data_IF_149854521681
#
_entry.id   IF_149854521681
#
_cell.length_a   1.000
_cell.length_b   1.000
_cell.length_c   1.000
_cell.angle_alpha   90.00
_cell.angle_beta   90.00
_cell.angle_gamma   90.00
#
_symmetry.space_group_name_H-M   'P 1'
#
loop_
_entity.id
_entity.type
_entity.pdbx_description
1 polymer ?
#
# COMPACT_ATOMS: atom_id res chain seq x y z
N UNK A 1 13.88 32.28 11.47
CA UNK A 1 12.94 32.19 10.40
C UNK A 1 13.18 30.85 9.83
N UNK A 2 14.16 30.16 10.04
CA UNK A 2 14.46 28.66 8.66
C UNK A 2 14.17 27.80 9.75
N UNK A 3 14.74 27.89 10.62
CA UNK A 3 14.84 27.03 11.78
C UNK A 3 13.38 27.19 12.47
N UNK A 4 12.71 27.97 12.49
CA UNK A 4 11.59 27.92 13.10
C UNK A 4 10.15 27.13 11.98
N UNK A 5 10.64 27.32 10.50
CA UNK A 5 9.82 26.66 10.08
C UNK A 5 9.79 25.12 9.67
N UNK A 6 11.13 24.83 9.79
CA UNK A 6 11.22 23.48 10.19
C UNK A 6 11.05 22.52 10.89
N UNK A 7 10.86 23.31 12.41
CA UNK A 7 10.22 23.25 13.29
C UNK A 7 9.16 22.79 13.34
N UNK A 8 7.77 23.76 12.85
CA UNK A 8 6.68 23.58 12.13
C UNK A 8 6.51 22.49 11.70
N UNK A 9 7.00 22.34 10.10
CA UNK A 9 7.44 21.61 9.57
C UNK A 9 6.59 20.27 9.85
N UNK A 10 8.20 19.42 11.02
CA UNK A 10 8.27 18.33 11.94
C UNK A 10 7.34 18.12 12.91
N UNK A 11 6.99 19.44 13.26
CA UNK A 11 5.62 19.48 14.79
C UNK A 11 4.15 18.46 14.08
N UNK A 12 3.93 19.46 12.47
CA UNK A 12 2.59 18.74 12.11
C UNK A 12 2.67 17.28 11.16
N UNK A 13 3.95 16.90 9.89
CA UNK A 13 3.85 16.30 9.43
C UNK A 13 4.79 14.76 10.25
N UNK A 14 5.03 15.01 11.08
CA UNK A 14 5.84 13.48 12.27
C UNK A 14 4.66 12.88 12.83
N UNK A 15 3.65 13.70 13.25
CA UNK A 15 2.43 13.09 13.44
C UNK A 15 1.70 12.43 12.82
N UNK A 16 1.29 13.13 11.42
CA UNK A 16 0.19 12.49 10.62
C UNK A 16 1.08 11.40 9.96
N UNK A 17 2.24 11.59 9.62
CA UNK A 17 3.30 9.95 9.02
C UNK A 17 3.12 9.22 10.11
N UNK A 18 3.68 9.45 11.13
CA UNK A 18 3.17 7.96 12.50
C UNK A 18 1.62 7.74 12.17
N UNK A 19 0.56 8.45 12.62
CA UNK A 19 -0.83 8.08 12.10
C UNK A 19 -0.93 7.33 11.03
N UNK A 20 -0.17 7.67 9.75
CA UNK A 20 -0.65 6.66 8.48
C UNK A 20 0.34 5.43 8.93
N UNK A 21 1.32 5.38 9.47
CA UNK A 21 1.75 3.85 9.55
C UNK A 21 1.08 3.10 10.43
N UNK A 22 0.64 3.91 11.25
CA UNK A 22 -0.40 2.72 12.37
C UNK A 22 -1.66 2.45 11.42
N UNK A 23 -1.91 3.11 10.78
CA UNK A 23 -3.49 2.62 9.85
C UNK A 23 -3.07 1.88 8.42
N UNK A 24 -1.40 1.80 8.22
CA UNK A 24 -0.93 0.43 7.00
C UNK A 24 -0.85 -0.52 7.69
N UNK A 25 -0.39 -0.88 9.21
CA UNK A 25 -0.30 -2.09 9.60
C UNK A 25 -1.40 -2.65 10.16
N UNK A 26 -2.43 -1.44 10.24
CA UNK A 26 -3.85 -2.33 10.62
C UNK A 26 -4.72 -2.84 9.79
N UNK A 27 -4.38 -1.88 8.44
CA UNK A 27 -5.06 -1.92 7.59
C UNK A 27 -4.80 -3.40 6.74
N UNK A 28 -3.41 -3.35 7.10
CA UNK A 28 -2.31 -4.94 6.41
C UNK A 28 -3.00 -6.54 7.11
N UNK A 29 -3.46 -6.06 8.51
CA UNK A 29 -3.76 -6.79 9.49
C UNK A 29 -5.27 -7.13 9.52
N UNK A 30 -6.10 -6.45 9.44
CA UNK A 30 -7.29 -6.67 9.02
C UNK A 30 -7.45 -6.58 8.11
N UNK A 31 -7.45 -6.15 6.46
CA UNK A 31 -8.05 -6.63 5.50
C UNK A 31 -7.37 -7.36 4.44
N UNK A 32 -6.23 -7.94 4.62
CA UNK A 32 -5.39 -8.43 3.50
C UNK A 32 -5.96 -9.92 3.46
N UNK A 33 -6.19 -10.57 4.87
CA UNK A 33 -6.43 -12.10 4.63
C UNK A 33 -8.38 -12.26 4.21
N UNK A 34 -8.87 -10.97 4.26
CA UNK A 34 -10.52 -10.51 3.91
C UNK A 34 -10.43 -10.27 2.44
N UNK A 35 -9.14 -10.08 2.19
CA UNK A 35 -8.85 -9.34 0.92
C UNK A 35 -8.95 -10.89 -0.06
N UNK A 36 -8.01 -11.43 0.15
CA UNK A 36 -7.09 -12.87 -0.40
C UNK A 36 -8.19 -13.67 -0.30
N UNK A 37 -9.28 -13.93 0.63
CA UNK A 37 -10.63 -14.78 0.65
C UNK A 37 -11.53 -14.53 -0.65
N UNK A 38 -11.56 -13.02 -1.07
CA UNK A 38 -12.40 -12.74 -2.15
C UNK A 38 -11.72 -12.62 -3.14
N UNK A 39 -10.44 -13.36 -3.35
CA UNK A 39 -9.72 -14.16 -5.01
C UNK A 39 -9.76 -15.38 -4.65
N UNK A 40 -10.36 -16.61 -4.34
CA UNK A 40 -9.98 -18.12 -4.01
C UNK A 40 -9.58 -18.65 -5.15
N UNK A 41 -10.02 -18.44 -6.50
CA UNK A 41 -9.37 -19.14 -7.63
C UNK A 41 -8.20 -18.46 -8.16
N UNK A 42 -7.56 -17.07 -7.91
CA UNK A 42 -6.51 -16.83 -8.58
C UNK A 42 -5.12 -17.59 -7.77
N UNK A 43 -4.72 -18.66 -8.91
CA UNK A 43 -3.31 -18.86 -8.45
C UNK A 43 -2.45 -18.24 -7.71
N UNK A 44 -2.24 -17.07 -8.14
CA UNK A 44 -1.41 -15.97 -7.77
C UNK A 44 -2.01 -15.80 -6.50
N UNK A 45 -2.89 -15.83 -5.74
CA UNK A 45 -2.88 -15.25 -4.89
C UNK A 45 -2.37 -16.18 -3.84
N UNK A 46 -2.92 -17.17 -3.98
CA UNK A 46 -2.77 -18.52 -3.27
C UNK A 46 -1.18 -19.27 -3.58
N UNK A 47 -0.52 -18.68 -4.38
CA UNK A 47 1.15 -18.93 -4.96
C UNK A 47 1.65 -17.95 -3.84
N UNK A 48 1.51 -16.71 -3.51
CA UNK A 48 1.69 -15.17 -2.96
C UNK A 48 1.92 -15.78 -1.00
N UNK A 49 0.52 -16.08 -0.97
CA UNK A 49 -0.02 -16.69 0.61
C UNK A 49 1.13 -17.72 0.65
N UNK A 50 1.50 -18.83 -0.21
CA UNK A 50 2.34 -19.79 0.00
C UNK A 50 3.92 -18.93 0.54
N UNK A 51 4.17 -18.73 -0.36
CA UNK A 51 5.49 -17.74 -0.35
C UNK A 51 5.91 -17.08 0.75
N UNK A 52 4.94 -16.39 1.36
CA UNK A 52 5.09 -15.36 2.59
C UNK A 52 3.94 -15.52 3.49
N UNK A 53 3.69 -16.67 4.03
CA UNK A 53 3.15 -17.02 5.05
C UNK A 53 4.01 -16.75 6.40
N UNK A 54 5.13 -17.38 5.96
CA UNK A 54 6.01 -17.56 7.76
C UNK A 54 6.49 -16.39 7.91
N UNK A 55 6.58 -15.20 7.05
CA UNK A 55 7.23 -13.79 7.47
C UNK A 55 6.22 -12.98 8.37
N UNK A 56 5.29 -13.48 9.26
CA UNK A 56 4.42 -12.55 9.89
C UNK A 56 3.95 -11.38 9.18
N UNK A 57 3.90 -10.13 9.65
CA UNK A 57 3.83 -9.01 9.60
C UNK A 57 4.42 -8.73 8.36
N UNK A 58 5.43 -9.06 7.97
CA UNK A 58 6.54 -7.97 6.55
C UNK A 58 5.91 -9.08 5.34
N UNK A 59 5.16 -10.55 5.93
CA UNK A 59 4.70 -11.15 4.74
C UNK A 59 3.25 -11.12 4.62
N UNK A 60 2.44 -10.46 5.65
CA UNK A 60 1.16 -9.62 5.46
C UNK A 60 0.98 -8.30 4.14
N UNK A 61 2.48 -8.10 4.66
CA UNK A 61 2.56 -6.42 4.15
C UNK A 61 2.84 -6.50 2.52
N UNK A 62 3.54 -7.61 2.24
CA UNK A 62 4.15 -8.29 0.48
C UNK A 62 2.77 -8.61 0.06
N UNK A 63 2.17 -9.47 0.78
CA UNK A 63 0.75 -9.76 0.22
C UNK A 63 0.05 -8.67 -0.03
N UNK A 64 -0.85 -7.98 0.76
CA UNK A 64 -1.51 -6.99 0.68
C UNK A 64 -1.19 -6.18 -0.36
N UNK A 65 0.20 -5.61 -0.83
CA UNK A 65 0.66 -4.29 -1.61
C UNK A 65 0.84 -5.30 -2.89
N UNK A 66 1.27 -6.46 -3.31
CA UNK A 66 1.04 -7.24 -4.31
C UNK A 66 -0.27 -7.36 -4.60
N UNK A 67 -1.07 -7.71 -3.91
CA UNK A 67 -2.66 -7.69 -4.18
C UNK A 67 -3.37 -6.68 -4.78
N UNK A 68 -3.11 -5.57 -4.20
CA UNK A 68 -3.15 -3.85 -4.74
C UNK A 68 -3.07 -3.84 -5.79
N UNK A 69 -1.64 -4.37 -6.16
CA UNK A 69 -1.16 -3.53 -7.90
C UNK A 69 -2.24 -5.08 -8.72
N UNK A 70 -2.78 -6.09 -8.14
CA UNK A 70 -3.55 -7.14 -9.36
C UNK A 70 -4.87 -6.35 -9.01
N UNK A 71 -5.35 -5.40 -8.08
CA UNK A 71 -6.47 -4.80 -7.89
C UNK A 71 -6.97 -3.63 -8.84
N UNK A 72 -4.92 -2.67 -8.60
CA UNK A 72 -5.15 -1.91 -9.72
C UNK A 72 -4.89 -2.11 -11.87
N UNK A 73 -4.29 -3.06 -11.59
CA UNK A 73 -3.82 -3.79 -12.85
C UNK A 73 -4.69 -4.69 -13.82
N UNK A 74 -5.88 -4.89 -13.51
CA UNK A 74 -6.83 -6.26 -13.92
C UNK A 74 -6.66 -6.66 -15.07
N UNK A 75 -6.44 -6.26 -16.17
CA UNK A 75 -6.86 -6.25 -17.64
C UNK A 75 -5.18 -6.59 -17.77
N UNK A 76 -3.85 -6.79 -16.90
CA UNK A 76 -2.80 -6.98 -17.57
C UNK A 76 -2.83 -8.56 -16.78
N UNK A 77 -3.17 -8.86 -15.32
CA UNK A 77 -3.03 -9.96 -14.46
C UNK A 77 -3.90 -10.97 -15.54
N UNK A 78 -5.21 -10.40 -15.95
CA UNK A 78 -6.02 -11.61 -16.06
C UNK A 78 -5.74 -12.25 -17.81
N UNK A 79 -4.79 -11.34 -18.70
CA UNK A 79 -4.51 -11.71 -19.99
C UNK A 79 -3.00 -12.72 -19.86
N UNK A 80 -2.50 -13.43 -18.34
CA UNK A 80 -1.44 -14.13 -18.04
C UNK A 80 -2.33 -15.14 -17.54
N UNK A 81 -3.47 -15.02 -17.28
CA UNK A 81 -4.18 -16.32 -16.46
C UNK A 81 -3.84 -16.62 -14.76
N UNK A 82 -3.32 -15.25 -14.58
CA UNK A 82 -2.73 -15.22 -13.07
C UNK A 82 -3.51 -14.93 -12.05
N UNK A 83 -4.89 -14.26 -12.82
CA UNK A 83 -6.06 -13.80 -12.21
C UNK A 83 -7.50 -13.92 -12.21
N UNK A 84 -8.64 -14.41 -12.03
CA UNK A 84 -9.57 -14.72 -12.32
C UNK A 84 -10.54 -13.37 -12.40
N UNK A 85 -10.97 -12.72 -13.49
CA UNK A 85 -11.66 -11.34 -13.93
C UNK A 85 -12.96 -11.61 -13.60
N UNK A 86 -13.66 -12.43 -13.17
CA UNK A 86 -14.72 -12.49 -12.78
C UNK A 86 -14.75 -12.15 -11.20
N UNK A 87 -13.45 -12.69 -10.12
CA UNK A 87 -13.38 -12.57 -8.81
C UNK A 87 -13.36 -10.90 -8.96
N UNK A 88 -12.44 -10.19 -9.49
CA UNK A 88 -11.71 -8.64 -9.43
C UNK A 88 -12.86 -7.90 -9.98
N UNK A 89 -13.99 -8.15 -10.64
CA UNK A 89 -14.79 -7.75 -11.12
C UNK A 89 -16.33 -7.25 -9.82
N UNK A 90 -15.97 -8.82 -9.49
CA UNK A 90 -17.02 -8.81 -8.35
C UNK A 90 -16.25 -8.47 -6.85
N UNK A 91 -14.79 -7.81 -6.83
CA UNK A 91 -14.81 -7.47 -5.76
C UNK A 91 -15.24 -5.69 -5.31
N UNK A 92 -15.49 -6.00 -4.11
CA UNK A 92 -16.21 -4.84 -3.41
C UNK A 92 -15.44 -3.65 -3.15
N UNK A 93 -16.17 -2.49 -3.85
CA UNK A 93 -15.60 -1.10 -4.49
C UNK A 93 -14.66 -0.73 -3.26
N UNK A 94 -15.54 -0.66 -1.93
CA UNK A 94 -15.05 0.14 -1.11
C UNK A 94 -13.76 -0.95 -0.22
N UNK A 95 -14.13 -2.27 -0.42
CA UNK A 95 -12.26 -2.65 0.12
C UNK A 95 -11.21 -2.39 -1.15
N UNK A 96 -11.42 -2.01 -2.48
CA UNK A 96 -10.18 -1.70 -3.31
C UNK A 96 -9.71 -0.38 -3.30
N UNK A 97 -11.06 0.56 -3.12
CA UNK A 97 -10.48 1.96 -2.71
C UNK A 97 -10.00 1.95 -1.35
N UNK A 98 -10.09 1.03 -0.38
CA UNK A 98 -9.56 1.37 0.80
C UNK A 98 -7.79 0.89 0.75
N UNK A 99 -7.70 -0.31 0.01
CA UNK A 99 -6.52 -0.89 -0.43
C UNK A 99 -5.58 0.16 -0.92
N UNK A 100 -6.38 0.65 -2.48
CA UNK A 100 -5.35 1.44 -3.44
C UNK A 100 -5.32 3.03 -2.67
N UNK A 101 -6.12 3.51 -2.61
CA UNK A 101 -6.01 4.88 -1.37
C UNK A 101 -5.09 4.81 -0.55
N UNK A 102 -5.37 3.54 0.50
CA UNK A 102 -4.02 3.47 1.42
C UNK A 102 -2.66 3.50 0.56
N UNK A 103 -2.20 2.53 -0.23
CA UNK A 103 -1.13 2.35 -0.43
C UNK A 103 -0.80 3.54 -1.40
N UNK A 104 -1.92 3.74 -2.24
CA UNK A 104 -1.23 5.15 -3.18
C UNK A 104 -1.11 6.61 -2.23
N UNK A 105 -1.92 6.87 -1.14
CA UNK A 105 -1.59 7.45 -0.21
C UNK A 105 -0.32 7.67 0.36
N UNK A 106 0.53 6.46 0.66
CA UNK A 106 1.28 5.86 0.82
C UNK A 106 2.66 6.56 0.15
N UNK A 107 2.67 6.22 -1.08
CA UNK A 107 3.60 6.56 -2.16
C UNK A 107 3.77 7.62 -2.40
N UNK A 108 2.92 8.67 -2.48
CA UNK A 108 2.32 9.82 -2.89
C UNK A 108 3.06 10.44 -1.44
N UNK A 109 3.04 10.63 -0.19
CA UNK A 109 3.62 10.90 1.20
C UNK A 109 4.98 10.41 0.46
N UNK A 110 5.65 9.69 0.77
CA UNK A 110 7.55 9.29 0.39
C UNK A 110 7.88 9.94 -0.72
N UNK A 111 6.98 10.28 -2.06
CA UNK A 111 7.63 10.67 -3.00
C UNK A 111 7.42 12.43 -2.59
N UNK A 112 6.41 12.59 -1.82
CA UNK A 112 6.49 14.29 -0.94
C UNK A 112 7.98 14.70 -0.32
N UNK A 113 8.39 13.77 0.35
CA UNK A 113 9.33 13.80 1.93
C UNK A 113 10.11 14.07 0.47
N UNK A 114 10.70 12.84 -0.28
CA UNK A 114 11.60 12.30 -0.99
C UNK A 114 12.43 13.88 -1.63
N UNK A 115 11.15 14.88 -2.43
CA UNK A 115 11.24 16.23 -3.10
C UNK A 115 11.81 17.06 -2.35
N UNK A 116 10.94 17.51 -0.88
CA UNK A 116 11.49 17.84 -0.03
C UNK A 116 12.78 17.92 0.61
N UNK A 117 13.27 16.70 0.80
CA UNK A 117 14.53 16.19 1.32
C UNK A 117 15.36 16.70 0.02
N UNK A 118 15.23 16.68 -1.09
CA UNK A 118 15.77 17.21 -2.56
C UNK A 118 16.01 18.74 -2.06
N UNK A 119 14.61 19.53 -2.31
CA UNK A 119 15.09 20.55 -2.29
C UNK A 119 15.95 21.42 -1.42
N UNK A 120 15.64 20.68 -0.33
CA UNK A 120 16.09 21.47 0.98
C UNK A 120 17.93 20.95 0.88
N UNK A 121 18.57 20.17 0.30
CA UNK A 121 19.69 19.84 0.05
C UNK A 121 20.26 21.05 -0.85
N UNK A 122 19.46 21.32 -1.98
CA UNK A 122 20.14 22.40 -2.91
C UNK A 122 19.91 23.64 -2.22
N UNK A 123 19.29 24.31 -1.98
CA UNK A 123 19.10 25.52 -0.61
C UNK A 123 19.85 25.17 -0.04
N UNK A 124 20.70 24.35 0.84
CA UNK A 124 22.16 24.76 1.55
C UNK A 124 23.53 24.41 0.91
N UNK A 125 23.36 24.28 -0.43
CA UNK A 125 24.55 24.12 -1.47
C UNK A 125 24.81 25.46 -1.93
#
# INVERSE_FOLDING_TARGET
MMSDLIGLILLFIFPLFIALAMWLVYMIHAYTEKAEALLPNSSFVRTNRAAFFHMGIMGKAIRNGVLTMVLLTPAFTAKRNIVDLAEVEKFPKRLKLILVGTWGLGWFLVIILMTLELCLTFLEA
#
